data_IF_140210530400
#
_entry.id   IF_140210530400
#
_cell.length_a   1.000
_cell.length_b   1.000
_cell.length_c   1.000
_cell.angle_alpha   90.00
_cell.angle_beta   90.00
_cell.angle_gamma   90.00
#
_symmetry.space_group_name_H-M   'P 1'
#
loop_
_entity.id
_entity.type
_entity.pdbx_description
1 polymer ?
#
# COMPACT_ATOMS: atom_id res chain seq x y z
N UNK A 1 -18.43 27.60 18.60
CA UNK A 1 -19.97 26.55 18.59
C UNK A 1 -20.88 26.08 16.73
N UNK A 2 -19.57 25.49 16.06
CA UNK A 2 -19.91 25.50 14.88
C UNK A 2 -19.38 23.10 14.19
N UNK A 3 -19.24 22.93 15.32
CA UNK A 3 -19.12 21.62 15.34
C UNK A 3 -20.03 20.26 15.21
N UNK A 4 -21.63 20.78 15.24
CA UNK A 4 -22.32 19.66 15.65
C UNK A 4 -23.50 19.42 14.51
N UNK A 5 -23.66 20.33 13.23
CA UNK A 5 -24.27 20.20 12.39
C UNK A 5 -24.47 19.05 11.16
N UNK A 6 -22.73 19.24 10.85
CA UNK A 6 -22.36 18.43 9.82
C UNK A 6 -22.54 17.01 9.77
N UNK A 7 -22.82 16.47 11.17
CA UNK A 7 -23.32 14.95 11.24
C UNK A 7 -24.73 14.58 10.87
N UNK A 8 -25.65 15.55 11.59
CA UNK A 8 -26.49 15.49 10.87
C UNK A 8 -27.27 14.61 9.85
N UNK A 9 -26.62 15.76 8.78
CA UNK A 9 -26.44 16.16 7.44
C UNK A 9 -25.84 14.90 6.31
N UNK A 10 -24.71 14.20 7.28
CA UNK A 10 -24.04 13.32 6.62
C UNK A 10 -25.07 11.74 6.70
N UNK A 11 -25.68 11.77 8.01
CA UNK A 11 -26.30 11.03 8.48
C UNK A 11 -27.82 10.67 7.48
N UNK A 12 -28.29 11.59 7.43
CA UNK A 12 -29.40 11.64 6.65
C UNK A 12 -29.09 11.81 5.09
N UNK A 13 -28.11 11.96 4.30
CA UNK A 13 -27.78 11.51 3.08
C UNK A 13 -27.46 10.34 2.86
N UNK A 14 -26.64 9.57 3.92
CA UNK A 14 -27.07 8.05 4.33
C UNK A 14 -27.97 7.28 3.56
N UNK A 15 -29.24 7.96 4.79
CA UNK A 15 -30.49 7.13 4.32
C UNK A 15 -31.10 7.49 3.72
N UNK A 16 -31.13 8.57 2.70
CA UNK A 16 -31.91 8.74 1.55
C UNK A 16 -31.53 7.91 0.26
N UNK A 17 -29.93 7.47 0.15
CA UNK A 17 -29.15 6.70 -0.60
C UNK A 17 -29.81 5.33 -0.26
N UNK A 18 -30.08 5.05 0.59
CA UNK A 18 -30.53 3.07 1.48
C UNK A 18 -31.90 2.99 1.00
N UNK A 19 -32.49 4.31 0.52
CA UNK A 19 -34.17 4.40 0.60
C UNK A 19 -34.21 4.42 -1.30
N UNK A 20 -33.59 4.75 -2.06
CA UNK A 20 -33.34 5.21 -3.82
C UNK A 20 -32.83 3.29 -4.11
N UNK A 21 -32.10 3.32 -3.35
CA UNK A 21 -31.35 2.16 -3.78
C UNK A 21 -32.66 0.62 -3.66
N UNK A 22 -33.26 0.40 -2.89
CA UNK A 22 -34.42 -0.59 -2.60
C UNK A 22 -35.22 -0.97 -3.73
N UNK A 23 -35.79 0.28 -4.74
CA UNK A 23 -36.52 0.41 -5.60
C UNK A 23 -36.19 -0.29 -6.96
N UNK A 24 -34.71 -0.22 -7.36
CA UNK A 24 -34.49 -0.58 -8.72
C UNK A 24 -34.36 -2.10 -8.29
N UNK A 25 -35.78 -2.86 -9.10
CA UNK A 25 -35.79 -4.11 -9.25
C UNK A 25 -34.74 -4.97 -9.18
N UNK A 26 -33.81 -5.33 -8.71
CA UNK A 26 -32.88 -6.31 -8.33
C UNK A 26 -33.52 -7.76 -7.90
N UNK A 27 -33.86 -9.00 -8.94
CA UNK A 27 -33.98 -9.63 -9.00
C UNK A 27 -33.11 -11.08 -8.52
N UNK A 28 -32.00 -10.65 -8.17
CA UNK A 28 -31.00 -11.37 -7.32
C UNK A 28 -31.14 -11.46 -5.98
N UNK A 29 -30.88 -12.60 -5.03
CA UNK A 29 -30.49 -12.93 -3.81
C UNK A 29 -30.03 -11.80 -3.00
N UNK A 30 -30.26 -10.85 -2.58
CA UNK A 30 -29.68 -9.70 -2.06
C UNK A 30 -28.24 -9.98 -0.70
N UNK A 31 -28.83 -11.15 -0.12
CA UNK A 31 -27.99 -11.69 0.96
C UNK A 31 -26.33 -11.88 0.45
N UNK A 32 -26.44 -13.32 -0.32
CA UNK A 32 -25.32 -13.35 -1.31
C UNK A 32 -24.26 -12.72 -2.22
N UNK A 33 -24.94 -11.43 -2.65
CA UNK A 33 -24.37 -10.10 -3.33
C UNK A 33 -23.35 -9.45 -2.43
N UNK A 34 -24.43 -9.22 -1.33
CA UNK A 34 -23.60 -8.56 0.03
C UNK A 34 -22.65 -9.53 0.69
N UNK A 35 -22.59 -10.81 1.00
CA UNK A 35 -21.36 -11.55 1.80
C UNK A 35 -20.26 -11.43 0.67
N UNK A 36 -20.48 -11.64 -0.74
CA UNK A 36 -19.43 -11.69 -1.70
C UNK A 36 -19.08 -9.96 -1.90
N UNK A 37 -19.39 -9.05 -1.64
CA UNK A 37 -18.51 -7.96 -1.77
C UNK A 37 -17.59 -7.55 -0.31
N UNK A 38 -18.49 -8.13 0.85
CA UNK A 38 -17.94 -8.01 2.38
C UNK A 38 -16.72 -8.74 2.30
N UNK A 39 -16.50 -10.18 1.87
CA UNK A 39 -15.41 -11.02 1.48
C UNK A 39 -14.20 -10.44 0.56
N UNK A 40 -14.67 -9.71 -0.43
CA UNK A 40 -13.93 -9.05 -1.70
C UNK A 40 -13.50 -7.79 -0.62
N UNK A 41 -13.97 -7.04 -0.25
CA UNK A 41 -13.21 -5.82 0.80
C UNK A 41 -12.23 -6.46 1.73
N UNK A 42 -12.78 -7.33 2.21
CA UNK A 42 -12.00 -8.22 3.21
C UNK A 42 -10.67 -8.34 2.67
N UNK A 43 -10.78 -9.45 1.60
CA UNK A 43 -9.61 -9.44 1.05
C UNK A 43 -8.57 -8.57 0.62
N UNK A 44 -9.38 -7.22 0.25
CA UNK A 44 -8.66 -5.71 -0.31
C UNK A 44 -7.81 -5.18 1.17
N UNK A 45 -8.58 -4.87 2.06
CA UNK A 45 -7.83 -4.57 2.96
C UNK A 45 -6.71 -4.76 3.49
N UNK A 46 -6.38 -6.47 3.57
CA UNK A 46 -6.00 -7.30 4.42
C UNK A 46 -4.65 -6.87 3.45
N UNK A 47 -4.81 -6.85 1.74
CA UNK A 47 -3.19 -6.70 1.09
C UNK A 47 -2.97 -5.43 1.15
N UNK A 48 -3.73 -4.18 1.59
CA UNK A 48 -3.08 -2.73 1.45
C UNK A 48 -2.87 -2.87 3.11
N UNK A 49 -3.08 -3.53 4.15
CA UNK A 49 -2.70 -3.59 5.25
C UNK A 49 -1.29 -4.07 5.53
N UNK A 50 -1.10 -4.86 4.47
CA UNK A 50 0.05 -5.78 4.24
C UNK A 50 1.17 -4.80 3.55
N UNK A 51 1.12 -4.09 2.31
CA UNK A 51 1.43 -3.16 2.06
C UNK A 51 1.86 -1.49 2.93
N UNK A 52 0.97 -1.50 3.90
CA UNK A 52 1.47 -0.38 5.01
C UNK A 52 2.68 -0.72 5.58
N UNK A 53 2.48 -2.53 6.23
CA UNK A 53 3.22 -2.87 6.91
C UNK A 53 4.78 -2.79 6.66
N UNK A 54 4.90 -3.19 5.23
CA UNK A 54 6.22 -3.06 4.24
C UNK A 54 6.36 -1.52 4.53
N UNK A 55 6.06 -0.05 4.38
CA UNK A 55 6.15 0.77 4.19
C UNK A 55 6.44 0.93 5.68
N UNK A 56 5.79 0.88 7.13
CA UNK A 56 6.37 1.31 8.23
C UNK A 56 7.38 0.37 8.15
N UNK A 57 8.22 -1.11 8.01
CA UNK A 57 9.31 -1.31 8.20
C UNK A 57 9.93 -0.78 7.56
N UNK A 58 10.09 -0.13 6.39
CA UNK A 58 10.86 0.90 5.64
C UNK A 58 11.33 2.57 6.48
N UNK A 59 10.03 3.13 6.76
CA UNK A 59 10.20 3.82 7.66
C UNK A 59 11.31 4.15 8.99
N UNK A 60 10.63 2.94 9.62
CA UNK A 60 11.46 2.62 10.92
C UNK A 60 13.12 2.40 10.64
N UNK A 61 13.37 1.47 9.76
CA UNK A 61 15.11 1.75 9.74
C UNK A 61 15.47 2.79 8.96
N UNK A 62 14.81 3.59 8.27
CA UNK A 62 15.24 5.05 7.96
C UNK A 62 15.45 6.10 8.78
N UNK A 63 14.54 5.67 9.74
CA UNK A 63 14.28 7.58 11.01
C UNK A 63 15.61 6.72 11.88
N UNK A 64 16.02 5.70 12.05
CA UNK A 64 16.67 4.72 13.30
C UNK A 64 18.63 5.58 12.23
N UNK A 65 18.92 5.74 10.90
CA UNK A 65 19.59 5.28 10.52
C UNK A 65 20.14 6.96 10.27
N UNK A 66 18.92 7.61 9.87
CA UNK A 66 18.78 8.95 9.45
C UNK A 66 19.72 10.09 11.17
N UNK A 67 18.68 9.34 12.39
CA UNK A 67 19.23 9.89 13.47
C UNK A 67 20.41 9.59 13.49
N UNK A 68 21.11 8.57 13.43
CA UNK A 68 22.73 8.31 13.42
C UNK A 68 23.26 9.07 12.56
N UNK A 69 23.03 9.51 11.19
CA UNK A 69 23.81 10.10 10.21
C UNK A 69 23.59 11.60 11.08
N UNK A 70 22.64 12.50 11.72
CA UNK A 70 22.67 13.54 12.15
C UNK A 70 23.75 13.79 13.67
N UNK A 71 23.49 12.44 13.87
CA UNK A 71 24.00 12.82 15.93
C UNK A 71 25.44 12.86 15.16
N UNK A 72 26.07 12.06 13.86
CA UNK A 72 27.63 11.95 13.63
C UNK A 72 27.92 13.41 13.55
N UNK A 73 26.89 13.71 12.51
CA UNK A 73 27.28 15.13 11.85
C UNK A 73 27.33 16.45 12.58
N UNK A 74 26.64 16.33 14.29
CA UNK A 74 26.80 17.42 15.25
C UNK A 74 27.95 16.92 16.07
N UNK A 75 27.96 15.90 16.17
CA UNK A 75 29.44 15.04 17.05
C UNK A 75 30.71 15.81 16.06
N UNK A 76 31.03 15.82 14.80
CA UNK A 76 31.66 16.42 14.46
C UNK A 76 31.71 17.81 13.77
N UNK A 77 31.19 18.51 14.25
CA UNK A 77 30.82 20.05 14.49
C UNK A 77 30.59 20.76 13.19
N UNK A 78 30.17 19.58 12.18
CA UNK A 78 29.58 19.85 10.68
C UNK A 78 28.44 20.32 10.57
N UNK A 79 27.72 20.48 11.63
CA UNK A 79 25.79 21.31 11.95
C UNK A 79 25.76 21.85 13.26
N UNK A 80 26.24 23.12 13.34
CA UNK A 80 25.16 23.66 14.70
C UNK A 80 23.69 24.11 13.74
N UNK A 81 23.10 22.90 14.01
CA UNK A 81 21.40 23.12 13.68
C UNK A 81 20.62 23.44 14.85
N UNK A 82 19.72 24.78 14.49
CA UNK A 82 18.16 24.73 15.38
C UNK A 82 17.75 23.55 14.73
N UNK A 83 16.18 23.38 16.25
CA UNK A 83 15.47 22.12 16.41
C UNK A 83 14.68 22.42 15.01
N UNK A 84 14.74 23.30 14.34
CA UNK A 84 13.67 22.81 13.19
C UNK A 84 14.03 22.51 11.67
N UNK A 85 15.71 23.03 12.07
CA UNK A 85 16.72 22.59 10.58
C UNK A 85 16.56 21.39 10.75
N UNK A 86 16.89 20.82 12.01
CA UNK A 86 17.36 19.38 12.68
C UNK A 86 15.89 18.29 12.17
N UNK A 87 14.68 18.80 12.50
CA UNK A 87 13.79 18.20 12.29
C UNK A 87 13.17 17.94 10.66
N UNK A 88 13.82 19.25 9.69
CA UNK A 88 13.41 19.07 8.62
C UNK A 88 14.51 18.23 7.72
N UNK A 89 15.57 18.59 8.25
CA UNK A 89 17.17 16.99 7.77
C UNK A 89 16.14 15.99 8.04
N UNK A 90 15.79 15.42 9.00
CA UNK A 90 15.51 13.99 9.45
C UNK A 90 14.35 13.93 8.48
N UNK A 91 13.52 14.56 8.22
CA UNK A 91 12.26 14.51 7.54
C UNK A 91 12.28 14.18 5.89
N UNK A 92 13.26 14.97 5.87
CA UNK A 92 14.20 15.09 4.00
C UNK A 92 14.80 13.16 4.15
N UNK A 93 15.54 13.47 4.92
CA UNK A 93 16.95 12.01 5.28
C UNK A 93 15.75 10.72 5.05
N UNK A 94 14.96 10.61 6.08
CA UNK A 94 13.77 9.61 5.66
C UNK A 94 12.63 9.23 4.66
N UNK A 95 12.57 10.36 3.88
CA UNK A 95 11.65 10.08 2.80
C UNK A 95 12.34 9.64 1.43
N UNK A 96 14.29 10.38 1.35
CA UNK A 96 15.10 9.58 0.27
C UNK A 96 15.45 8.56 0.85
N UNK A 97 15.71 8.25 2.22
CA UNK A 97 16.25 7.06 2.03
C UNK A 97 14.63 5.57 1.99
N UNK A 98 13.64 6.16 2.08
CA UNK A 98 12.41 4.95 1.69
C UNK A 98 12.33 4.90 0.28
N UNK A 99 12.35 6.00 -0.28
CA UNK A 99 11.86 6.27 -1.82
C UNK A 99 13.07 5.29 -2.22
N UNK A 100 14.43 5.42 -1.63
CA UNK A 100 15.91 4.14 -2.44
C UNK A 100 15.30 2.70 -2.34
N UNK A 101 14.47 2.66 -0.90
CA UNK A 101 14.23 1.17 -0.71
C UNK A 101 12.75 0.48 -1.83
N UNK A 102 11.85 1.35 -2.20
CA UNK A 102 10.94 1.36 -3.33
C UNK A 102 11.58 0.18 -4.37
N UNK A 103 10.78 -0.29 -4.72
CA UNK A 103 11.02 -1.20 -5.83
C UNK A 103 11.15 -0.37 -7.27
N UNK A 104 10.06 0.52 -7.25
CA UNK A 104 9.71 1.02 -8.62
C UNK A 104 10.53 2.12 -8.76
N UNK A 105 11.39 3.39 -7.89
CA UNK A 105 12.48 4.14 -8.02
C UNK A 105 13.81 3.65 -8.32
N UNK A 106 14.38 4.06 -9.29
CA UNK A 106 15.32 3.78 -10.64
C UNK A 106 16.80 3.44 -9.43
N UNK A 107 17.31 2.72 -9.47
CA UNK A 107 18.41 2.52 -7.82
C UNK A 107 19.87 2.67 -8.41
N UNK A 108 20.20 3.54 -9.70
CA UNK A 108 21.18 3.85 -10.38
C UNK A 108 21.57 5.23 -10.14
N UNK A 109 23.06 5.58 -9.29
CA UNK A 109 23.89 6.56 -9.04
C UNK A 109 24.56 6.14 -7.73
N UNK A 110 25.52 6.71 -7.54
CA UNK A 110 26.16 7.41 -6.48
C UNK A 110 26.12 8.22 -5.72
N UNK A 111 25.00 8.48 -5.05
CA UNK A 111 24.48 9.84 -4.85
C UNK A 111 25.01 9.93 -3.34
N UNK A 112 25.51 10.95 -3.04
CA UNK A 112 26.45 11.31 -2.10
C UNK A 112 25.80 10.64 -0.45
N UNK A 113 24.32 10.94 -0.26
CA UNK A 113 23.81 10.38 0.40
C UNK A 113 24.00 9.06 0.68
N UNK A 114 23.45 7.85 -1.00
CA UNK A 114 24.29 6.37 -0.58
C UNK A 114 25.51 6.00 -0.29
N UNK A 115 26.31 6.80 -0.39
CA UNK A 115 27.53 6.49 0.23
C UNK A 115 28.10 6.60 1.88
N UNK A 116 27.02 7.39 2.01
CA UNK A 116 26.93 7.54 3.55
C UNK A 116 26.20 6.47 4.34
N UNK A 117 24.83 6.01 3.42
CA UNK A 117 24.01 5.23 3.95
C UNK A 117 24.54 3.89 3.99
N UNK A 118 25.77 3.41 3.24
CA UNK A 118 26.44 2.50 2.83
C UNK A 118 26.96 1.74 4.57
N UNK A 119 27.63 2.82 5.07
CA UNK A 119 27.81 2.81 6.46
C UNK A 119 27.52 1.83 7.22
N UNK A 120 26.22 2.40 7.28
CA UNK A 120 24.85 1.62 8.02
C UNK A 120 24.17 0.47 7.63
N UNK A 121 25.24 -0.01 6.80
CA UNK A 121 24.20 -0.97 5.98
C UNK A 121 23.11 -1.48 5.02
N UNK A 122 22.66 -0.29 4.65
CA UNK A 122 22.18 0.25 3.33
C UNK A 122 21.58 -0.97 2.25
N UNK A 123 22.97 -1.67 1.81
CA UNK A 123 22.75 -3.09 0.77
C UNK A 123 22.30 -3.76 1.29
N UNK A 124 22.61 -4.28 2.56
CA UNK A 124 22.00 -5.02 3.27
C UNK A 124 20.56 -5.11 3.72
N UNK A 125 20.56 -4.19 4.18
CA UNK A 125 18.75 -3.51 3.96
C UNK A 125 17.88 -3.67 3.07
N UNK A 126 18.49 -3.53 2.51
CA UNK A 126 17.83 -3.19 0.26
C UNK A 126 17.73 -4.47 0.21
N UNK A 127 18.38 -5.62 0.28
CA UNK A 127 18.27 -6.98 0.10
C UNK A 127 17.00 -7.52 0.85
N UNK A 128 17.46 -6.90 2.22
CA UNK A 128 16.37 -7.46 3.17
C UNK A 128 14.64 -7.19 2.91
N UNK A 129 14.69 -5.83 2.36
CA UNK A 129 13.48 -5.49 1.93
C UNK A 129 13.02 -5.85 0.26
N UNK A 130 13.80 -6.05 -0.79
CA UNK A 130 13.77 -6.94 -2.02
C UNK A 130 13.00 -7.83 -1.40
N UNK A 131 13.45 -8.87 -0.40
CA UNK A 131 12.80 -10.52 0.00
C UNK A 131 11.47 -10.22 0.56
N UNK A 132 11.00 -9.10 1.22
CA UNK A 132 10.13 -8.81 1.81
C UNK A 132 9.11 -8.11 0.33
N UNK A 133 9.63 -7.68 0.12
CA UNK A 133 8.45 -7.30 -1.55
C UNK A 133 7.97 -8.76 -2.13
N UNK A 134 9.25 -9.60 -2.13
CA UNK A 134 9.19 -10.78 -3.08
C UNK A 134 8.07 -11.82 -2.17
N UNK A 135 8.15 -11.89 -1.10
CA UNK A 135 7.35 -12.86 -0.39
C UNK A 135 5.79 -12.24 -0.25
N UNK A 136 5.66 -10.52 -0.10
CA UNK A 136 4.44 -10.03 0.17
C UNK A 136 4.07 -10.19 -0.91
N UNK A 137 4.66 -10.23 -2.35
CA UNK A 137 3.31 -10.40 -3.89
C UNK A 137 3.29 -11.71 -3.64
N UNK A 138 3.94 -13.01 -3.18
CA UNK A 138 3.57 -14.49 -3.35
C UNK A 138 2.44 -15.00 -2.26
N UNK A 139 2.38 -14.27 -1.40
CA UNK A 139 1.00 -14.47 -0.38
C UNK A 139 0.17 -13.77 -1.04
N UNK A 140 0.13 -12.44 -1.99
CA UNK A 140 -0.69 -11.91 -2.28
C UNK A 140 -1.66 -12.31 -3.78
N UNK A 141 -0.49 -13.09 -4.24
CA UNK A 141 -1.21 -13.93 -5.50
C UNK A 141 -1.78 -15.09 -4.96
N UNK A 142 -0.89 -15.49 -3.97
CA UNK A 142 -1.62 -16.70 -3.33
C UNK A 142 -3.91 -16.48 -2.91
N UNK A 143 -3.68 -15.43 -1.82
CA UNK A 143 -4.75 -15.36 -1.53
C UNK A 143 -5.72 -14.53 -2.69
N UNK A 144 -5.50 -13.68 -3.95
CA UNK A 144 -6.21 -13.71 -4.56
C UNK A 144 -7.04 -14.57 -5.16
N UNK A 145 -6.26 -15.80 -5.67
CA UNK A 145 -6.43 -17.17 -6.38
C UNK A 145 -7.16 -18.03 -5.47
N UNK A 146 -6.86 -18.06 -4.14
CA UNK A 146 -7.39 -19.14 -3.02
C UNK A 146 -8.83 -18.17 -2.85
N UNK A 147 -9.27 -16.89 -3.11
CA UNK A 147 -10.33 -16.20 -2.97
C UNK A 147 -11.19 -16.52 -3.98
N UNK A 148 -10.37 -16.54 -5.68
CA UNK A 148 -11.26 -16.77 -6.52
C UNK A 148 -11.72 -18.18 -6.72
N UNK A 149 -11.03 -19.19 -5.93
CA UNK A 149 -11.10 -20.30 -6.15
C UNK A 149 -12.49 -21.11 -4.74
N UNK A 150 -12.95 -19.99 -3.70
CA UNK A 150 -13.66 -20.52 -3.01
C UNK A 150 -14.92 -19.87 -3.25
N UNK A 151 -15.10 -19.04 -4.69
CA UNK A 151 -16.03 -18.73 -5.37
C UNK A 151 -17.14 -19.81 -5.98
N UNK A 152 -18.18 -20.02 -5.92
CA UNK A 152 -19.03 -20.94 -6.95
C UNK A 152 -18.87 -20.95 -7.91
N UNK A 153 -19.34 -21.27 -9.16
CA UNK A 153 -18.92 -21.73 -10.71
C UNK A 153 -19.50 -19.74 -10.91
N UNK A 154 -20.66 -19.78 -10.72
CA UNK A 154 -21.80 -18.26 -10.98
C UNK A 154 -21.26 -17.44 -11.06
N UNK A 155 -20.38 -17.13 -9.58
CA UNK A 155 -19.89 -16.12 -8.81
C UNK A 155 -18.24 -16.19 -9.48
N UNK A 156 -17.50 -16.91 -10.07
CA UNK A 156 -16.66 -17.01 -10.93
C UNK A 156 -16.63 -16.91 -11.78
N UNK A 157 -17.88 -16.50 -12.47
CA UNK A 157 -18.29 -15.94 -14.24
C UNK A 157 -18.52 -14.23 -13.98
N UNK A 158 -18.62 -13.89 -12.83
CA UNK A 158 -18.74 -12.10 -12.51
C UNK A 158 -17.24 -11.91 -12.62
N UNK A 159 -17.54 -10.35 -13.29
CA UNK A 159 -16.66 -9.40 -13.42
C UNK A 159 -15.68 -9.28 -12.55
N UNK A 160 -16.11 -9.47 -10.98
CA UNK A 160 -14.78 -9.13 -10.27
C UNK A 160 -14.30 -9.94 -9.95
N UNK A 161 -14.29 -11.41 -10.30
CA UNK A 161 -13.56 -12.57 -10.07
C UNK A 161 -12.58 -12.94 -11.05
N UNK A 162 -13.47 -12.56 -12.33
CA UNK A 162 -12.08 -12.31 -13.84
C UNK A 162 -11.34 -11.36 -13.29
N UNK A 163 -11.56 -10.10 -12.78
CA UNK A 163 -10.71 -8.78 -12.55
C UNK A 163 -9.87 -9.17 -11.57
N UNK A 164 -9.98 -10.31 -10.70
CA UNK A 164 -8.83 -10.31 -9.18
C UNK A 164 -8.10 -11.51 -10.12
N UNK A 165 -8.93 -12.53 -11.05
CA UNK A 165 -7.65 -12.89 -11.76
C UNK A 165 -6.90 -12.72 -13.04
N UNK A 166 -6.87 -11.61 -13.36
CA UNK A 166 -6.46 -11.14 -14.16
C UNK A 166 -5.36 -9.80 -13.32
N UNK A 167 -5.43 -9.66 -12.47
CA UNK A 167 -4.53 -9.03 -11.59
C UNK A 167 -3.76 -9.74 -10.73
N UNK A 168 -4.06 -10.72 -10.35
CA UNK A 168 -3.14 -11.69 -9.75
C UNK A 168 -1.96 -12.24 -11.28
N UNK A 169 -2.48 -12.38 -12.27
CA UNK A 169 -2.18 -12.88 -13.26
C UNK A 169 -0.73 -11.89 -13.86
N UNK A 170 -0.92 -10.98 -13.36
CA UNK A 170 -0.35 -9.57 -13.94
C UNK A 170 1.06 -9.33 -12.77
N UNK A 171 0.34 -9.59 -11.88
CA UNK A 171 1.48 -9.33 -10.46
C UNK A 171 2.29 -10.84 -10.85
N UNK A 172 1.93 -12.03 -10.74
CA UNK A 172 2.22 -13.12 -10.88
C UNK A 172 3.80 -13.03 -12.15
N UNK A 173 2.90 -12.87 -13.31
CA UNK A 173 3.98 -12.94 -14.30
C UNK A 173 4.75 -11.37 -14.12
N UNK A 174 4.61 -10.29 -13.65
CA UNK A 174 5.83 -9.71 -14.00
C UNK A 174 7.14 -10.15 -13.73
N UNK A 175 8.04 -9.57 -14.50
CA UNK A 175 9.03 -9.64 -14.39
C UNK A 175 11.00 -9.22 -12.94
N UNK A 176 10.06 -8.35 -12.69
CA UNK A 176 10.95 -7.56 -11.63
C UNK A 176 10.11 -6.91 -10.51
N UNK A 177 10.37 -6.98 -9.05
CA UNK A 177 9.64 -6.31 -8.22
C UNK A 177 8.88 -5.07 -8.70
N UNK A 178 9.90 -4.35 -9.60
CA UNK A 178 9.28 -2.95 -9.74
C UNK A 178 8.00 -3.18 -10.52
N UNK A 179 7.60 -3.87 -11.45
CA UNK A 179 6.96 -4.10 -12.63
C UNK A 179 5.38 -4.83 -11.24
N UNK A 180 5.63 -5.91 -10.47
CA UNK A 180 5.02 -6.44 -9.30
C UNK A 180 4.49 -5.16 -8.63
N UNK A 181 5.02 -4.26 -8.07
CA UNK A 181 5.04 -3.55 -7.38
C UNK A 181 3.66 -2.38 -8.10
N UNK A 182 3.98 -2.25 -9.20
CA UNK A 182 3.47 -1.37 -10.17
C UNK A 182 1.81 -2.04 -11.22
N UNK A 183 2.06 -3.21 -11.10
CA UNK A 183 0.94 -3.98 -11.23
C UNK A 183 0.02 -3.81 -9.72
N UNK A 184 0.49 -4.28 -8.64
CA UNK A 184 0.00 -3.97 -7.30
C UNK A 184 -0.69 -2.79 -7.06
N UNK A 185 -0.28 -1.83 -6.99
CA UNK A 185 -0.75 -0.50 -7.23
C UNK A 185 -1.70 -0.17 -7.64
N UNK A 186 -1.01 -0.75 -8.89
CA UNK A 186 -2.92 -0.39 -10.54
C UNK A 186 -4.31 -1.28 -10.04
N UNK A 187 -3.82 -2.16 -9.05
CA UNK A 187 -4.95 -3.22 -8.91
C UNK A 187 -5.27 -2.53 -7.35
N UNK A 188 -4.84 -1.61 -6.74
CA UNK A 188 -5.24 -1.17 -5.69
C UNK A 188 -5.67 -0.37 -5.44
N UNK A 189 -5.47 0.52 -6.60
CA UNK A 189 -6.53 1.97 -7.18
C UNK A 189 -7.45 1.33 -7.95
N UNK A 190 -7.70 0.65 -8.95
CA UNK A 190 -8.54 0.21 -9.49
C UNK A 190 -9.88 0.18 -8.66
N UNK A 191 -9.66 -1.17 -7.53
CA UNK A 191 -10.87 -1.07 -6.29
C UNK A 191 -11.12 -0.35 -5.62
N UNK A 192 -10.23 0.90 -5.42
CA UNK A 192 -10.47 2.02 -4.13
C UNK A 192 -11.19 3.26 -4.84
N UNK A 193 -10.60 3.29 -5.97
CA UNK A 193 -11.05 4.64 -6.70
C UNK A 193 -11.47 4.53 -7.87
N UNK A 194 -11.41 3.33 -8.93
CA UNK A 194 -12.24 3.50 -10.26
C UNK A 194 -13.62 2.44 -10.07
N UNK A 195 -14.17 2.56 -9.26
CA UNK A 195 -15.21 1.23 -8.65
C UNK A 195 -15.06 -0.07 -9.64
N UNK A 196 -14.45 -0.64 -8.99
CA UNK A 196 -13.59 -1.82 -9.73
C UNK A 196 -15.17 -3.08 -8.98
N UNK A 197 -15.88 -3.14 -9.58
CA UNK A 197 -16.97 -3.98 -10.09
C UNK A 197 -17.07 -5.09 -10.52
#
# INVERSE_FOLDING_TARGET
>A
MAGLSIHKFCAAFLLVIGVVCTNAGFTGKPEIDMEIWTSRNKLLDSMFEDSVNLSEYAFAWSREVCQKQLDEDILQNKTSVEPESREWYLHNCVRRTVDRLEPTVSRHGDHPDEVRLRKYGFEDFRKVMDQKYEHFFEEMVQRMDDYVKSLTPEQQGKETARNLKEWSGKIKNAPTLAGKEMAFRKCMRFYYFENGV
#
